data_IF_853009082795
#
_entry.id   IF_853009082795
#
_cell.length_a   1.000
_cell.length_b   1.000
_cell.length_c   1.000
_cell.angle_alpha   90.00
_cell.angle_beta   90.00
_cell.angle_gamma   90.00
#
_symmetry.space_group_name_H-M   'P 1'
#
loop_
_entity.id
_entity.type
_entity.pdbx_description
1 polymer ?
#
# COMPACT_ATOMS: atom_id res chain seq x y z
N UNK A 1 -7.94 -11.88 6.43
CA UNK A 1 -6.85 -11.92 5.42
C UNK A 1 -6.95 -10.40 5.07
N UNK A 2 -5.45 -10.31 5.26
CA UNK A 2 -5.57 -8.63 5.32
C UNK A 2 -4.25 -8.58 4.27
N UNK A 3 -5.14 -8.42 3.14
CA UNK A 3 -3.82 -8.48 2.00
C UNK A 3 -3.98 -6.91 1.36
N UNK A 4 -4.67 -5.86 2.00
CA UNK A 4 -4.70 -4.61 1.31
C UNK A 4 -4.06 -3.51 2.30
N UNK A 5 -3.54 -4.23 3.72
CA UNK A 5 -2.63 -2.96 4.54
C UNK A 5 -1.44 -3.53 4.53
N UNK A 6 -1.37 -4.73 3.91
CA UNK A 6 -0.11 -5.90 4.35
C UNK A 6 1.09 -5.20 3.76
N UNK A 7 2.39 -4.94 3.91
CA UNK A 7 3.15 -4.29 3.02
C UNK A 7 3.82 -5.51 2.25
N UNK A 8 4.05 -7.07 2.76
CA UNK A 8 4.31 -8.04 1.74
C UNK A 8 3.61 -8.03 0.69
N UNK A 9 2.62 -8.26 0.99
CA UNK A 9 1.29 -8.01 -0.29
C UNK A 9 1.27 -7.18 -1.45
N UNK A 10 1.74 -6.03 -0.92
CA UNK A 10 2.11 -4.57 -1.71
C UNK A 10 3.40 -4.69 -2.23
N UNK A 11 4.12 -5.58 -1.90
CA UNK A 11 5.62 -5.34 -2.82
C UNK A 11 6.72 -4.87 -1.86
N UNK A 12 6.18 -3.99 -0.68
CA UNK A 12 7.37 -3.31 0.09
C UNK A 12 8.47 -3.94 0.81
N UNK A 13 7.89 -5.10 1.15
CA UNK A 13 8.84 -5.89 2.34
C UNK A 13 7.88 -6.64 3.25
N UNK A 14 8.82 -7.19 4.06
CA UNK A 14 8.76 -7.41 5.37
C UNK A 14 9.31 -5.56 6.30
N UNK A 15 8.28 -5.97 7.19
CA UNK A 15 8.33 -4.25 7.98
C UNK A 15 7.12 -3.55 8.64
N UNK A 16 7.11 -3.14 9.23
CA UNK A 16 6.50 -2.20 9.70
C UNK A 16 5.49 -0.97 8.64
N UNK A 17 4.50 -1.03 7.98
CA UNK A 17 3.49 0.21 7.43
C UNK A 17 2.56 0.79 8.27
N UNK A 18 2.62 2.16 7.72
CA UNK A 18 1.79 3.14 8.80
C UNK A 18 1.97 4.49 8.10
N UNK A 19 0.04 5.09 8.57
CA UNK A 19 -0.12 6.03 7.90
C UNK A 19 0.49 7.35 8.43
N UNK A 20 1.20 8.51 7.76
CA UNK A 20 1.94 9.80 7.72
C UNK A 20 0.98 10.13 7.75
N UNK A 21 0.05 10.51 6.87
CA UNK A 21 -1.36 11.60 6.95
C UNK A 21 -2.02 10.99 5.32
N UNK A 22 -3.10 12.04 5.05
CA UNK A 22 -4.13 12.14 4.41
C UNK A 22 -4.32 10.54 3.19
N UNK A 23 -2.81 11.07 2.59
CA UNK A 23 -2.59 10.40 1.25
C UNK A 23 -0.89 10.04 1.42
N UNK A 24 -0.06 10.16 2.52
CA UNK A 24 1.02 10.00 2.88
C UNK A 24 1.18 8.64 3.59
N UNK A 25 2.05 7.58 3.35
CA UNK A 25 2.66 6.22 3.95
C UNK A 25 3.68 6.18 4.18
N UNK A 26 4.05 5.94 5.78
CA UNK A 26 5.46 5.68 5.73
C UNK A 26 5.70 3.59 6.05
N UNK A 27 6.88 3.55 5.51
CA UNK A 27 7.45 1.75 5.97
C UNK A 27 8.77 1.82 6.10
N UNK A 28 8.57 1.40 7.78
CA UNK A 28 9.97 0.39 8.50
C UNK A 28 10.52 -0.41 8.06
N UNK A 29 11.12 -0.52 6.99
CA UNK A 29 12.01 -2.19 7.33
C UNK A 29 12.31 -3.19 7.86
N UNK A 30 12.10 -4.43 8.38
CA UNK A 30 12.65 -5.06 9.02
C UNK A 30 14.23 -5.82 8.94
N UNK A 31 14.17 -5.37 7.77
CA UNK A 31 15.66 -6.28 7.22
C UNK A 31 16.06 -5.23 6.23
N UNK A 32 17.55 -4.70 6.58
CA UNK A 32 18.31 -4.31 5.39
C UNK A 32 19.71 -5.17 5.02
N UNK A 33 19.81 -5.54 3.95
CA UNK A 33 21.32 -5.92 3.46
C UNK A 33 22.24 -4.74 3.42
N UNK A 34 23.13 -5.13 4.06
CA UNK A 34 24.64 -3.95 4.39
C UNK A 34 25.12 -3.61 2.94
N UNK A 35 25.83 -2.26 2.81
CA UNK A 35 26.57 -2.16 1.70
C UNK A 35 27.57 -2.87 1.41
N UNK A 36 28.15 -3.54 2.70
CA UNK A 36 29.55 -3.97 2.42
C UNK A 36 29.62 -5.26 1.52
N UNK A 37 28.00 -5.83 1.17
CA UNK A 37 27.90 -6.88 0.03
C UNK A 37 27.39 -6.46 -1.24
N UNK A 38 26.73 -5.51 -1.21
CA UNK A 38 26.04 -4.82 -2.12
C UNK A 38 26.26 -3.78 -2.53
N UNK A 39 27.29 -2.94 -2.55
CA UNK A 39 27.51 -1.28 -2.67
C UNK A 39 26.92 -0.40 -2.32
N UNK A 40 25.78 -0.89 -2.04
CA UNK A 40 24.55 -0.16 -1.52
C UNK A 40 23.35 -0.73 -1.02
N UNK A 41 22.56 0.13 0.31
CA UNK A 41 22.08 -0.46 0.84
C UNK A 41 20.60 -1.19 0.48
N UNK A 42 20.28 -2.42 0.30
CA UNK A 42 19.08 -2.68 -0.16
C UNK A 42 18.39 -3.81 0.57
N UNK A 43 16.88 -3.69 -0.16
CA UNK A 43 16.16 -4.59 0.50
C UNK A 43 16.03 -5.73 -0.52
N UNK A 44 16.31 -6.77 -0.11
CA UNK A 44 15.96 -7.96 -1.11
C UNK A 44 14.65 -8.59 -0.99
N UNK A 45 13.97 -8.36 -0.16
CA UNK A 45 12.73 -8.78 -0.16
C UNK A 45 11.45 -7.86 -0.72
N UNK A 46 11.50 -6.56 -1.10
CA UNK A 46 10.92 -5.54 -1.28
C UNK A 46 11.01 -5.94 -3.15
N UNK A 47 10.13 -5.26 -3.62
CA UNK A 47 9.52 -5.21 -5.19
C UNK A 47 9.69 -3.76 -5.47
N UNK A 48 8.74 -2.87 -4.61
CA UNK A 48 9.01 -1.42 -4.45
C UNK A 48 9.13 -0.84 -3.51
N UNK A 49 8.69 0.46 -3.43
CA UNK A 49 9.08 1.59 -2.39
C UNK A 49 7.76 2.50 -2.60
N UNK A 50 7.43 3.03 -1.17
CA UNK A 50 6.30 3.82 -1.10
C UNK A 50 6.21 4.50 -1.95
N UNK A 51 6.85 4.93 -2.79
CA UNK A 51 6.80 5.90 -3.78
C UNK A 51 6.13 5.29 -5.38
N UNK A 52 6.37 4.16 -5.15
CA UNK A 52 5.92 3.56 -6.13
C UNK A 52 6.73 3.42 -7.45
N UNK A 53 7.99 3.74 -7.26
CA UNK A 53 9.69 2.89 -7.89
C UNK A 53 10.07 1.60 -7.45
N UNK A 54 10.20 0.83 -8.71
CA UNK A 54 10.54 -0.41 -8.93
C UNK A 54 11.73 -0.82 -8.07
N UNK A 55 12.16 -1.57 -7.55
CA UNK A 55 13.39 -2.06 -6.59
C UNK A 55 14.72 -3.13 -7.34
N UNK A 56 13.39 -3.58 -8.45
CA UNK A 56 14.29 -5.11 -8.79
C UNK A 56 13.49 -4.96 -10.03
N UNK A 57 14.00 -5.63 -11.14
CA UNK A 57 13.51 -6.01 -12.26
C UNK A 57 13.24 -7.57 -12.57
N UNK A 58 12.11 -7.60 -13.43
CA UNK A 58 11.47 -8.39 -13.42
C UNK A 58 11.61 -9.00 -14.92
N UNK A 59 11.49 -10.55 -14.75
CA UNK A 59 12.51 -10.76 -16.08
C UNK A 59 11.23 -11.02 -17.21
N UNK A 60 10.11 -11.03 -17.17
CA UNK A 60 9.13 -10.66 -17.96
C UNK A 60 8.66 -9.53 -18.06
N UNK A 61 8.62 -9.61 -19.84
CA UNK A 61 8.34 -7.93 -20.71
C UNK A 61 7.02 -7.52 -19.80
N UNK A 62 6.51 -6.47 -19.37
CA UNK A 62 5.31 -5.97 -19.21
C UNK A 62 4.89 -6.03 -17.75
N UNK A 63 6.00 -7.23 -16.89
CA UNK A 63 5.79 -7.18 -15.79
C UNK A 63 6.12 -5.83 -14.76
N UNK A 64 5.89 -5.56 -14.01
CA UNK A 64 5.76 -4.90 -12.85
C UNK A 64 5.31 -4.73 -11.59
N UNK A 65 6.04 -3.65 -10.84
CA UNK A 65 5.42 -3.91 -9.20
C UNK A 65 4.43 -2.61 -9.50
N UNK A 66 3.75 -2.38 -8.44
CA UNK A 66 2.48 -1.74 -8.31
C UNK A 66 3.08 0.16 -8.64
N UNK A 67 2.54 0.67 -9.36
CA UNK A 67 2.92 2.29 -8.85
C UNK A 67 2.28 2.97 -7.78
N UNK A 68 2.69 3.98 -7.58
CA UNK A 68 1.86 5.11 -6.43
C UNK A 68 0.95 5.26 -6.14
N UNK A 69 0.01 5.62 -7.50
CA UNK A 69 -1.44 5.49 -7.59
C UNK A 69 -2.15 4.41 -7.22
N UNK A 70 -1.96 2.96 -7.92
CA UNK A 70 -2.14 2.22 -7.37
C UNK A 70 -2.43 1.59 -5.72
N UNK A 71 -0.47 1.55 -5.57
CA UNK A 71 -0.62 1.59 -3.86
C UNK A 71 -1.22 2.13 -3.20
N UNK A 72 -1.50 3.45 -3.36
CA UNK A 72 -2.96 4.32 -2.55
C UNK A 72 -3.82 3.94 -2.55
N UNK A 73 -4.86 3.47 -4.20
CA UNK A 73 -6.08 2.75 -3.75
C UNK A 73 -6.67 1.73 -3.11
N UNK A 74 -5.19 0.72 -3.32
CA UNK A 74 -4.78 -0.81 -2.41
C UNK A 74 -5.26 -0.40 -0.91
N UNK A 75 -4.55 0.89 -0.65
CA UNK A 75 -4.32 1.08 0.82
C UNK A 75 -5.30 1.44 1.19
N UNK A 76 -6.45 2.09 0.45
CA UNK A 76 -7.23 2.72 0.92
C UNK A 76 -8.17 2.07 1.37
N UNK A 77 -8.54 0.96 0.52
CA UNK A 77 -9.65 -0.54 0.84
C UNK A 77 -9.17 -1.23 2.09
N UNK A 78 -8.15 -1.27 2.35
CA UNK A 78 -6.95 -1.63 3.87
C UNK A 78 -7.92 -0.73 4.80
N UNK A 79 -8.38 0.22 4.61
CA UNK A 79 -8.85 0.76 5.92
C UNK A 79 -10.50 0.82 6.08
N UNK A 80 -11.29 0.19 4.44
CA UNK A 80 -12.53 0.06 4.63
C UNK A 80 -13.09 -0.83 5.66
N UNK A 81 -11.86 -2.21 5.18
CA UNK A 81 -12.21 -3.74 5.15
C UNK A 81 -12.05 -3.89 6.97
N UNK A 82 -11.71 -3.19 8.17
CA UNK A 82 -11.98 -3.84 9.40
C UNK A 82 -13.61 -3.44 9.75
N UNK A 83 -14.05 -2.13 8.58
CA UNK A 83 -15.26 -1.97 9.78
C UNK A 83 -16.84 -2.38 8.72
N UNK A 84 -16.09 -2.91 7.07
CA UNK A 84 -16.70 -3.48 6.30
C UNK A 84 -16.16 -4.34 5.68
N UNK A 85 -16.95 -5.82 6.22
CA UNK A 85 -16.67 -7.21 6.03
C UNK A 85 -17.35 -7.50 5.27
N UNK A 86 -18.77 -7.22 5.64
CA UNK A 86 -19.66 -8.15 3.98
C UNK A 86 -19.55 -7.81 3.17
N UNK A 87 -19.41 -8.33 1.76
CA UNK A 87 -19.60 -8.06 0.17
C UNK A 87 -21.04 -7.22 0.30
N UNK A 88 -22.07 -7.60 1.23
CA UNK A 88 -23.36 -7.11 0.53
C UNK A 88 -23.80 -5.84 1.04
N UNK A 89 -22.25 -4.78 1.91
CA UNK A 89 -22.32 -3.97 2.74
C UNK A 89 -22.74 -3.39 1.45
N UNK A 90 -23.31 -1.67 0.75
CA UNK A 90 -23.78 -0.54 -0.08
C UNK A 90 -21.86 0.11 -0.43
N UNK A 91 -21.36 -0.29 0.68
CA UNK A 91 -19.51 0.45 0.74
C UNK A 91 -19.13 -0.45 -0.54
N UNK A 92 -18.98 -1.71 -0.71
CA UNK A 92 -18.28 -2.86 -1.57
C UNK A 92 -19.50 -2.72 -2.94
N UNK A 93 -20.65 -2.53 -2.63
CA UNK A 93 -21.64 -2.22 -4.48
C UNK A 93 -21.18 -0.92 -5.24
N UNK A 94 -20.55 0.01 -4.76
CA UNK A 94 -20.13 1.39 -5.40
C UNK A 94 -19.22 1.70 -5.86
N UNK A 95 -17.59 0.74 -5.60
CA UNK A 95 -16.51 0.43 -6.44
C UNK A 95 -16.55 0.42 -7.44
N UNK A 96 -16.19 1.73 -8.25
CA UNK A 96 -15.91 1.20 -9.94
C UNK A 96 -14.48 1.59 -10.18
N UNK A 97 -13.91 0.40 -10.91
CA UNK A 97 -12.29 0.68 -11.14
C UNK A 97 -11.83 2.23 -10.96
N UNK A 98 -12.16 2.71 -11.96
CA UNK A 98 -11.94 4.67 -12.29
C UNK A 98 -12.45 5.61 -10.95
N UNK A 99 -12.99 5.45 -10.01
CA UNK A 99 -13.32 6.05 -9.50
C UNK A 99 -13.01 5.64 -8.04
N UNK A 100 -12.61 6.71 -6.87
CA UNK A 100 -12.57 6.74 -5.67
C UNK A 100 -13.96 6.50 -4.81
N UNK A 101 -13.96 5.19 -3.87
CA UNK A 101 -15.01 5.38 -3.32
C UNK A 101 -15.12 6.54 -2.13
N UNK A 102 -16.24 7.02 -2.31
CA UNK A 102 -16.12 8.41 -1.08
C UNK A 102 -16.05 7.67 0.59
N UNK A 103 -14.54 8.43 1.08
CA UNK A 103 -14.75 8.69 2.41
C UNK A 103 -15.61 8.51 3.12
N UNK A 104 -15.59 7.36 4.27
CA UNK A 104 -16.58 7.57 5.17
C UNK A 104 -16.55 8.79 6.57
N UNK A 105 -16.83 8.85 7.05
CA UNK A 105 -16.45 9.84 8.56
C UNK A 105 -15.48 9.37 9.17
N UNK A 106 -15.90 8.10 9.65
CA UNK A 106 -14.41 7.51 10.27
C UNK A 106 -13.52 7.52 9.56
N UNK A 107 -13.18 7.25 8.03
CA UNK A 107 -12.06 7.56 7.41
C UNK A 107 -11.58 8.96 7.48
N UNK A 108 -12.78 9.57 7.09
CA UNK A 108 -11.81 11.61 7.55
C UNK A 108 -11.47 12.16 8.59
N UNK A 109 -11.87 11.44 9.79
CA UNK A 109 -11.34 11.31 11.21
C UNK A 109 -10.16 11.04 11.06
N UNK A 110 -9.57 9.90 10.69
CA UNK A 110 -8.21 8.96 10.77
C UNK A 110 -7.44 9.53 10.15
N UNK A 111 -7.61 10.39 8.92
CA UNK A 111 -6.84 10.91 7.59
C UNK A 111 -6.60 12.26 8.00
N UNK A 112 -6.94 13.13 8.69
CA UNK A 112 -7.36 14.35 8.98
C UNK A 112 -7.60 14.93 7.79
N UNK A 113 -8.86 14.43 7.07
CA UNK A 113 -9.26 15.07 6.08
C UNK A 113 -10.89 15.48 6.71
N UNK A 114 -10.47 16.43 7.83
CA UNK A 114 -11.99 17.45 8.16
C UNK A 114 -12.15 18.53 6.58
N UNK A 115 -13.54 18.57 6.89
CA UNK A 115 -13.84 20.33 6.43
C UNK A 115 -14.06 21.60 7.15
#
# INVERSE_FOLDING_TARGET
>A
MDCHANPKTLGLGYGSFYQEGANSWGFEPSCWVNKDLFGQKRRLDAFVDTEGNPLVHLGRPGLRPFNKRELGRIVKVGFCLPCHKNMEDPVMKSWKKDTQPTPCTAYRKLTGMED
#
